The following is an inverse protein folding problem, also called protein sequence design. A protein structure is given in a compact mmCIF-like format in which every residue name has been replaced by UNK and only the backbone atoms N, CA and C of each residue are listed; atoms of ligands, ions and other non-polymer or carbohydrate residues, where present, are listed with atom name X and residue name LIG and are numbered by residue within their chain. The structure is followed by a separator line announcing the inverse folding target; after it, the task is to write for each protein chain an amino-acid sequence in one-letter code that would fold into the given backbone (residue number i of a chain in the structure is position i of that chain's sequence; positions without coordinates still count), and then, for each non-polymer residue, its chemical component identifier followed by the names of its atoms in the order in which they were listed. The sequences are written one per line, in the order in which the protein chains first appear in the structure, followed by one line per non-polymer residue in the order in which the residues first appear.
data_IF_612160542236
#
_entry.id   IF_612160542236
#
_cell.length_a   1.000
_cell.length_b   1.000
_cell.length_c   1.000
_cell.angle_alpha   90.00
_cell.angle_beta   90.00
_cell.angle_gamma   90.00
#
_symmetry.space_group_name_H-M   'P 1'
#
loop_
_entity.id
_entity.type
_entity.pdbx_description
1 polymer ?
#
# COMPACT_ATOMS: atom_id res chain seq x y z
N UNK A 1 4.29 -0.15 -8.38
CA UNK A 1 5.61 -0.38 -7.93
C UNK A 1 6.35 -0.71 -8.64
N UNK A 2 5.74 -0.74 -10.49
CA UNK A 2 6.96 -0.97 -11.17
C UNK A 2 7.34 0.91 -11.54
N UNK A 3 6.99 1.91 -11.32
CA UNK A 3 7.15 3.02 -11.32
C UNK A 3 8.08 3.51 -10.18
N UNK A 4 8.26 2.77 -8.92
CA UNK A 4 9.06 3.08 -7.92
C UNK A 4 10.17 2.51 -8.36
N UNK A 5 10.34 1.07 -8.41
CA UNK A 5 11.53 0.41 -9.13
C UNK A 5 12.28 1.32 -10.02
N UNK A 6 11.91 2.09 -10.88
CA UNK A 6 12.48 3.09 -11.71
C UNK A 6 13.08 4.36 -11.39
N UNK A 7 12.51 4.51 -10.65
CA UNK A 7 13.08 5.82 -9.30
C UNK A 7 14.37 6.25 -9.33
N UNK A 8 14.66 7.31 -9.00
CA UNK A 8 16.19 7.67 -8.68
C UNK A 8 15.97 7.39 -7.14
N UNK A 9 17.16 7.43 -6.61
CA UNK A 9 17.13 7.60 -5.07
C UNK A 9 16.62 8.54 -4.52
N UNK A 10 15.82 8.71 -3.04
CA UNK A 10 15.10 8.86 -2.58
C UNK A 10 15.99 9.30 -1.02
N UNK A 11 15.99 10.90 -0.83
CA UNK A 11 16.99 11.33 0.17
C UNK A 11 15.78 12.10 0.88
N UNK A 12 15.97 12.53 2.58
CA UNK A 12 15.01 11.98 3.13
C UNK A 12 14.44 13.92 3.08
N UNK A 13 14.71 14.84 2.29
CA UNK A 13 14.33 16.11 1.84
C UNK A 13 13.06 16.01 0.56
N UNK A 14 12.90 14.86 -0.22
CA UNK A 14 12.40 14.76 -1.25
C UNK A 14 10.97 14.30 -1.51
N UNK A 15 10.38 15.76 -0.46
CA UNK A 15 8.98 15.45 0.18
C UNK A 15 8.01 15.73 -1.42
N UNK A 16 8.44 16.38 -2.31
CA UNK A 16 7.85 16.06 -3.42
C UNK A 16 7.79 15.06 -4.53
N UNK A 17 8.97 14.41 -4.55
CA UNK A 17 8.86 13.00 -5.25
C UNK A 17 8.29 11.80 -4.71
N UNK A 18 8.67 11.85 -3.24
CA UNK A 18 7.93 10.75 -2.28
C UNK A 18 6.03 11.01 -2.23
N UNK A 19 5.47 12.46 -2.61
CA UNK A 19 4.05 13.02 -2.58
C UNK A 19 3.78 11.53 -3.60
N UNK A 20 4.11 11.33 -4.02
CA UNK A 20 3.31 10.51 -5.63
C UNK A 20 3.32 9.28 -4.76
N UNK A 21 3.74 8.72 -3.71
CA UNK A 21 3.61 7.30 -3.28
C UNK A 21 3.05 7.48 -1.94
N UNK A 22 3.56 8.57 -1.16
CA UNK A 22 3.09 8.42 0.34
C UNK A 22 2.26 9.75 0.67
N UNK A 23 1.38 8.85 1.65
CA UNK A 23 0.52 9.89 2.04
C UNK A 23 0.93 11.22 3.50
N UNK A 24 1.36 11.81 3.35
CA UNK A 24 2.34 12.88 4.48
C UNK A 24 1.16 13.41 5.43
N UNK A 25 1.62 13.27 7.02
CA UNK A 25 1.09 13.35 7.98
C UNK A 25 1.17 15.32 8.71
N UNK A 26 2.29 15.53 7.85
CA UNK A 26 2.87 17.20 8.26
C UNK A 26 3.60 17.20 9.73
N UNK A 27 3.72 15.85 10.49
CA UNK A 27 4.79 15.80 11.28
C UNK A 27 6.60 15.29 10.41
N UNK A 28 7.79 16.33 10.62
CA UNK A 28 8.47 16.12 9.32
C UNK A 28 9.23 14.46 10.23
N UNK A 29 9.71 14.89 11.33
CA UNK A 29 10.40 13.24 11.45
C UNK A 29 9.52 12.00 11.25
N UNK A 30 8.39 11.97 11.19
CA UNK A 30 7.74 11.14 10.55
C UNK A 30 7.60 10.70 9.36
N UNK A 31 7.48 12.14 8.51
CA UNK A 31 7.12 12.21 6.84
C UNK A 31 8.50 11.21 6.55
N UNK A 32 9.74 12.03 7.23
CA UNK A 32 11.03 11.76 6.74
C UNK A 32 11.25 10.19 7.05
N UNK A 33 11.09 9.62 7.87
CA UNK A 33 10.73 8.50 8.52
C UNK A 33 10.30 7.60 7.37
N UNK A 34 8.92 8.24 6.39
CA UNK A 34 8.43 7.56 5.50
C UNK A 34 8.73 7.00 4.39
N UNK A 35 9.86 8.43 3.91
CA UNK A 35 10.58 8.64 2.69
C UNK A 35 11.63 7.38 3.24
N UNK A 36 12.43 7.24 4.02
CA UNK A 36 13.77 6.46 4.23
C UNK A 36 12.86 4.73 3.98
N UNK A 37 12.07 4.95 4.84
CA UNK A 37 11.17 3.44 4.37
C UNK A 37 11.11 3.14 3.00
N UNK A 38 10.43 4.47 2.21
CA UNK A 38 10.03 4.14 0.85
C UNK A 38 11.36 4.14 0.16
N UNK A 39 12.64 4.51 0.64
CA UNK A 39 13.91 4.64 0.11
C UNK A 39 14.16 2.63 0.04
N UNK A 40 13.93 2.17 1.59
CA UNK A 40 14.37 0.74 1.19
C UNK A 40 13.52 -0.19 0.60
N UNK A 41 12.23 0.13 0.79
CA UNK A 41 11.28 -0.37 -0.78
C UNK A 41 11.95 -0.25 -1.86
N UNK A 42 11.92 0.65 -2.24
CA UNK A 42 12.86 0.79 -3.85
C UNK A 42 14.14 -0.25 -3.78
N UNK A 43 14.91 0.05 -3.18
CA UNK A 43 16.32 -0.97 -2.90
C UNK A 43 16.30 -2.22 -3.07
N UNK A 44 15.08 -2.54 -2.45
CA UNK A 44 14.88 -4.17 -3.02
C UNK A 44 13.58 -4.09 -3.76
N UNK A 45 13.41 -3.50 -4.43
CA UNK A 45 12.43 -3.78 -5.52
C UNK A 45 13.70 -3.97 -6.79
N UNK A 46 14.61 -3.45 -6.77
CA UNK A 46 15.77 -3.43 -7.44
C UNK A 46 16.74 -4.73 -7.41
N UNK A 47 16.34 -5.60 -6.55
CA UNK A 47 16.93 -7.28 -6.13
C UNK A 47 16.11 -8.28 -7.14
N UNK A 48 15.90 -9.39 -7.02
CA UNK A 48 15.95 -10.48 -7.33
C UNK A 48 14.80 -10.89 -6.09
N UNK A 49 14.10 -10.15 -5.60
CA UNK A 49 13.22 -10.45 -4.76
C UNK A 49 11.54 -10.50 -5.31
N UNK A 50 10.73 -11.01 -5.11
CA UNK A 50 9.51 -11.45 -5.54
C UNK A 50 8.41 -9.81 -5.19
N UNK A 51 7.78 -9.43 -6.02
CA UNK A 51 6.76 -8.91 -5.36
C UNK A 51 6.29 -9.06 -3.97
N UNK A 52 5.94 -10.32 -3.84
CA UNK A 52 4.93 -10.64 -3.00
C UNK A 52 6.03 -10.60 -1.41
N UNK A 53 7.13 -10.77 -1.33
CA UNK A 53 7.89 -10.78 -0.12
C UNK A 53 8.31 -9.26 -0.44
N UNK A 54 8.75 -8.41 -1.31
CA UNK A 54 8.70 -6.63 -1.01
C UNK A 54 7.91 -6.23 -0.59
N UNK A 55 6.32 -6.84 -0.57
CA UNK A 55 5.52 -6.38 0.12
C UNK A 55 5.25 -5.94 1.62
N UNK A 56 6.29 -6.74 1.64
CA UNK A 56 6.13 -6.54 3.42
C UNK A 56 6.81 -5.43 3.95
N UNK A 57 7.76 -4.65 2.67
CA UNK A 57 8.81 -3.51 3.41
C UNK A 57 8.09 -2.04 2.69
N UNK A 58 6.13 -2.37 2.59
CA UNK A 58 5.77 -1.31 2.01
C UNK A 58 5.60 -0.42 3.48
N UNK A 59 5.59 0.71 3.11
CA UNK A 59 5.58 1.83 4.45
C UNK A 59 4.06 2.16 4.78
N UNK A 60 3.71 2.23 5.78
CA UNK A 60 2.16 2.40 6.17
C UNK A 60 1.45 3.50 5.59
N UNK A 61 2.52 4.35 5.35
CA UNK A 61 1.95 5.94 4.65
C UNK A 61 1.91 5.53 3.16
N UNK A 62 2.25 4.67 2.45
CA UNK A 62 1.78 4.05 0.76
C UNK A 62 0.66 4.55 0.81
N UNK A 63 0.28 5.16 -0.51
CA UNK A 63 -0.59 5.90 -1.17
C UNK A 63 -1.18 4.46 -2.28
N UNK A 64 -2.61 4.46 -2.35
CA UNK A 64 -3.08 3.27 -2.76
C UNK A 64 -4.04 4.25 -4.09
N UNK A 65 -4.08 4.09 -5.06
CA UNK A 65 -4.93 4.30 -6.10
C UNK A 65 -6.71 4.38 -6.36
N UNK A 66 -7.02 5.33 -5.14
CA UNK A 66 -8.74 5.08 -5.08
C UNK A 66 -8.39 6.46 -5.02
N UNK A 67 -10.45 6.89 -5.08
CA UNK A 67 -10.80 8.07 -5.73
C UNK A 67 -10.69 9.22 -4.02
N UNK A 68 -10.65 8.31 -3.01
CA UNK A 68 -9.80 8.67 -1.68
C UNK A 68 -8.58 8.70 -1.01
N UNK A 69 -7.59 9.16 -0.53
CA UNK A 69 -6.48 8.62 -0.34
C UNK A 69 -6.32 8.03 1.07
N UNK A 70 -6.44 6.95 0.85
CA UNK A 70 -5.87 5.81 2.00
C UNK A 70 -4.34 5.20 2.18
N UNK A 71 -4.05 4.88 3.08
CA UNK A 71 -2.50 4.21 3.41
C UNK A 71 -2.98 2.62 2.95
N UNK A 72 -1.90 1.93 2.83
CA UNK A 72 -1.94 0.25 2.00
C UNK A 72 -2.62 -0.29 3.65
N UNK A 73 -1.92 -0.19 4.71
CA UNK A 73 -2.26 -0.92 6.33
C UNK A 73 -3.45 -0.62 6.55
N UNK A 74 -4.06 0.87 6.43
CA UNK A 74 -5.32 1.13 6.72
C UNK A 74 -6.55 0.07 5.48
N UNK A 75 -5.77 0.36 4.65
CA UNK A 75 -6.87 -0.41 3.51
C UNK A 75 -6.71 -1.99 3.95
N UNK A 76 -5.39 -2.57 4.14
CA UNK A 76 -5.48 -4.38 4.65
C UNK A 76 -6.08 -3.94 5.72
N UNK A 77 -6.17 -3.68 6.71
CA UNK A 77 -7.20 -3.81 7.82
C UNK A 77 -8.96 -4.07 7.41
N UNK A 78 -9.19 -2.95 7.06
CA UNK A 78 -10.33 -2.48 6.27
C UNK A 78 -10.60 -3.83 5.55
N UNK A 79 -10.01 -3.93 4.65
CA UNK A 79 -10.27 -5.72 3.73
C UNK A 79 -10.63 -6.85 4.92
N UNK A 80 -9.75 -7.02 5.49
CA UNK A 80 -9.72 -7.87 6.70
C UNK A 80 -10.71 -8.41 7.92
N UNK A 81 -10.93 -7.23 7.99
CA UNK A 81 -12.12 -7.12 9.07
C UNK A 81 -13.65 -7.18 8.51
N UNK A 82 -13.67 -6.50 7.16
CA UNK A 82 -14.87 -6.31 6.29
C UNK A 82 -14.77 -7.52 5.21
N UNK A 83 -14.43 -8.54 5.13
CA UNK A 83 -14.37 -9.69 4.18
C UNK A 83 -14.55 -10.70 5.17
N UNK A 84 -14.29 -10.59 6.12
CA UNK A 84 -14.34 -12.09 6.87
C UNK A 84 -15.89 -12.53 7.33
N UNK A 85 -15.75 -13.83 7.42
CA UNK A 85 -17.27 -14.69 7.60
C UNK A 85 -18.24 -13.92 8.77
N UNK A 86 -17.75 -12.77 9.52
CA UNK A 86 -18.08 -12.69 10.91
C UNK A 86 -19.04 -10.98 10.55
N UNK A 87 -18.57 -10.27 9.46
CA UNK A 87 -19.31 -9.15 8.60
C UNK A 87 -19.91 -9.00 8.01
N UNK A 88 -21.00 -8.28 8.19
CA UNK A 88 -21.87 -8.40 7.17
C UNK A 88 -22.16 -8.61 6.16
N UNK A 89 -22.93 -9.14 5.65
CA UNK A 89 -22.83 -9.50 4.11
C UNK A 89 -23.03 -8.36 2.97
N UNK A 90 -23.21 -7.05 3.28
CA UNK A 90 -23.87 -6.00 2.81
C UNK A 90 -22.28 -5.10 2.94
N UNK A 91 -21.37 -5.33 4.26
CA UNK A 91 -20.40 -4.58 4.06
C UNK A 91 -19.05 -5.78 3.19
N UNK A 92 -19.43 -6.71 3.57
CA UNK A 92 -18.51 -7.64 2.68
C UNK A 92 -18.39 -7.48 1.29
N UNK A 93 -19.50 -7.17 0.78
CA UNK A 93 -20.02 -7.14 -0.47
C UNK A 93 -19.23 -5.60 -0.70
N UNK A 94 -19.28 -4.82 -0.16
CA UNK A 94 -18.74 -3.59 -0.25
C UNK A 94 -16.74 -3.32 -0.52
N UNK A 95 -16.54 -4.56 0.62
CA UNK A 95 -15.08 -4.19 0.61
C UNK A 95 -14.26 -5.30 -0.39
N UNK A 96 -15.31 -6.63 -1.29
CA UNK A 96 -15.23 -7.00 -2.13
C UNK A 96 -15.36 -6.31 -3.26
N UNK A 97 -15.66 -5.39 -3.30
CA UNK A 97 -16.25 -4.55 -4.47
C UNK A 97 -15.21 -3.24 -4.77
N UNK A 98 -14.68 -3.25 -3.42
CA UNK A 98 -13.29 -2.29 -3.18
C UNK A 98 -12.06 -2.81 -4.06
N UNK A 99 -12.31 -4.10 -3.46
CA UNK A 99 -10.50 -5.04 -3.89
C UNK A 99 -10.87 -5.06 -5.19
N UNK A 100 -11.54 -5.69 -6.06
CA UNK A 100 -11.99 -5.63 -7.54
C UNK A 100 -11.86 -4.33 -8.17
N UNK A 101 -11.70 -3.32 -7.46
CA UNK A 101 -11.71 -1.86 -8.06
C UNK A 101 -10.73 -1.27 -7.84
N UNK A 102 -9.25 -2.19 -7.52
CA UNK A 102 -8.14 -1.53 -7.38
C UNK A 102 -7.51 -1.63 -8.18
N UNK A 103 -6.20 -1.17 -8.97
CA UNK A 103 -5.42 -1.70 -9.88
C UNK A 103 -4.40 -2.90 -10.04
N UNK A 104 -4.73 -3.46 -11.24
CA UNK A 104 -3.74 -5.02 -11.11
C UNK A 104 -2.86 -5.14 -10.02
N UNK A 105 -2.20 -3.66 -10.71
CA UNK A 105 -0.72 -3.83 -10.23
C UNK A 105 -0.55 -3.21 -8.99
N UNK A 106 -1.99 -3.53 -7.69
CA UNK A 106 -1.66 -3.38 -6.38
C UNK A 106 -2.44 -4.38 -5.99
N UNK A 107 -3.24 -4.91 -6.40
CA UNK A 107 -3.83 -6.25 -6.14
C UNK A 107 -3.15 -7.25 -5.05
N UNK A 108 -1.98 -7.62 -5.58
CA UNK A 108 -1.40 -8.63 -4.88
C UNK A 108 -0.73 -7.99 -3.42
N UNK A 109 -1.06 -7.06 -3.29
CA UNK A 109 -0.73 -5.85 -1.81
C UNK A 109 -1.85 -6.89 -0.67
N UNK A 110 -3.00 -7.09 -0.83
CA UNK A 110 -4.24 -7.20 -0.23
C UNK A 110 -4.61 -8.64 -0.19
N UNK A 111 -3.86 -9.60 -1.59
CA UNK A 111 -4.72 -10.43 -1.56
C UNK A 111 -4.79 -11.67 -0.52
N UNK A 112 -3.96 -11.64 0.22
CA UNK A 112 -4.13 -12.33 1.89
C UNK A 112 -4.73 -11.82 3.15
N UNK A 113 -5.31 -10.67 2.36
CA UNK A 113 -6.35 -9.99 3.33
C UNK A 113 -7.97 -10.06 2.76
N UNK A 114 -7.89 -10.78 1.85
CA UNK A 114 -9.60 -11.27 1.87
C UNK A 114 -9.39 -12.13 1.67
N UNK A 115 -10.80 -12.72 2.55
CA UNK A 115 -11.45 -13.51 2.72
C UNK A 115 -12.38 -14.49 1.49
N UNK A 116 -11.93 -15.37 1.01
CA UNK A 116 -12.43 -15.92 -0.23
C UNK A 116 -14.42 -16.68 0.30
N UNK A 117 -14.97 -16.79 -0.68
CA UNK A 117 -16.27 -17.05 -0.27
C UNK A 117 -15.95 -18.98 -1.02
N UNK A 118 -16.43 -19.99 0.21
CA UNK A 118 -15.95 -21.30 -0.29
C UNK A 118 -17.29 -21.96 -1.28
#
# INVERSE_FOLDING_TARGET
LKELKNEQEFIADDLKRAEKYLVFTGNSDVDKASITALENLRKILNTNVSLDIAKYCLPESYKTELTWTINARSLQNFLSLRTSKSALWEIRKLAYAIFEALPEEHKFIFEDKIYKES
#
